data_IF_589242606614
#
_entry.id   IF_589242606614
#
_cell.length_a   1.000
_cell.length_b   1.000
_cell.length_c   1.000
_cell.angle_alpha   90.00
_cell.angle_beta   90.00
_cell.angle_gamma   90.00
#
_symmetry.space_group_name_H-M   'P 1'
#
loop_
_entity.id
_entity.type
_entity.pdbx_description
1 polymer ?
#
# COMPACT_ATOMS: atom_id res chain seq x y z
N UNK A 1 -21.44 -2.87 -4.59
CA UNK A 1 -20.38 -3.19 -5.45
C UNK A 1 -19.44 -2.45 -3.87
N UNK A 2 -17.88 -3.11 -3.86
CA UNK A 2 -17.02 -2.33 -2.95
C UNK A 2 -15.96 -3.05 -3.92
N UNK A 3 -14.91 -1.14 -3.40
CA UNK A 3 -14.15 -1.38 -3.82
C UNK A 3 -13.01 -1.00 -2.90
N UNK A 4 -11.51 -0.60 -2.95
CA UNK A 4 -10.39 -0.05 -2.13
C UNK A 4 -10.17 1.06 -3.23
N UNK A 5 -9.72 2.18 -2.48
CA UNK A 5 -9.07 3.40 -3.08
C UNK A 5 -7.87 3.21 -3.04
N UNK A 6 -6.51 3.45 -3.30
CA UNK A 6 -5.43 3.71 -2.71
C UNK A 6 -4.91 4.60 -3.20
N UNK A 7 -3.60 5.08 -2.77
CA UNK A 7 -2.66 6.59 -3.22
C UNK A 7 -1.01 6.50 -2.26
N UNK A 8 -0.68 7.11 -2.51
CA UNK A 8 0.51 7.81 -2.26
C UNK A 8 1.26 7.15 -0.98
N UNK A 9 1.61 5.57 -1.49
CA UNK A 9 2.33 4.44 -1.20
C UNK A 9 4.07 4.88 -1.16
N UNK A 10 4.72 5.62 -1.87
CA UNK A 10 5.84 5.91 -1.88
C UNK A 10 6.78 5.03 -1.43
N UNK A 11 6.73 3.71 -2.21
CA UNK A 11 7.57 2.74 -2.71
C UNK A 11 8.68 2.85 -2.83
N UNK A 12 9.68 2.17 -2.34
CA UNK A 12 11.46 2.71 -2.28
C UNK A 12 11.65 3.77 -1.57
N UNK A 13 10.97 4.32 -0.74
CA UNK A 13 11.09 5.60 -0.11
C UNK A 13 12.02 5.52 0.95
N UNK A 14 13.32 5.77 1.25
CA UNK A 14 14.35 4.88 2.18
C UNK A 14 14.38 6.01 3.25
N UNK A 15 13.22 6.45 4.18
CA UNK A 15 13.56 7.67 5.01
C UNK A 15 14.20 7.65 5.69
N UNK A 16 15.16 9.01 5.89
CA UNK A 16 16.40 9.20 6.30
C UNK A 16 17.70 8.14 6.82
N UNK A 17 17.67 7.59 5.20
CA UNK A 17 18.68 6.71 4.89
C UNK A 17 18.75 5.15 5.65
N UNK A 18 17.49 4.88 6.21
CA UNK A 18 17.54 3.72 7.22
C UNK A 18 16.81 2.83 6.28
N UNK A 19 17.31 1.65 5.65
CA UNK A 19 16.49 0.58 5.23
C UNK A 19 15.43 0.03 5.87
N UNK A 20 15.47 0.44 7.77
CA UNK A 20 14.11 -0.32 8.27
C UNK A 20 12.80 0.19 7.70
N UNK A 21 12.86 1.64 7.42
CA UNK A 21 12.05 2.86 7.44
C UNK A 21 11.64 2.68 5.81
N UNK A 22 12.45 1.91 4.80
CA UNK A 22 12.22 1.32 3.45
C UNK A 22 11.11 0.00 3.41
N UNK A 23 11.92 -0.86 4.34
CA UNK A 23 10.54 -1.87 4.97
C UNK A 23 9.46 -1.54 5.19
N UNK A 24 9.32 -0.71 6.22
CA UNK A 24 7.83 -0.02 6.71
C UNK A 24 7.13 0.08 5.36
N UNK A 25 7.43 1.13 4.44
CA UNK A 25 6.53 1.38 3.30
C UNK A 25 6.09 0.19 2.58
N UNK A 26 6.85 -1.03 2.14
CA UNK A 26 6.44 -2.13 1.94
C UNK A 26 5.26 -3.16 2.83
N UNK A 27 5.80 -2.94 3.83
CA UNK A 27 4.87 -3.73 4.85
C UNK A 27 3.45 -3.06 5.21
N UNK A 28 3.16 -1.28 4.98
CA UNK A 28 2.25 -0.57 4.84
C UNK A 28 1.61 -1.06 3.71
N UNK A 29 1.85 -0.94 2.13
CA UNK A 29 1.32 -1.33 1.18
C UNK A 29 1.00 -2.75 1.36
N UNK A 30 1.66 -3.62 1.57
CA UNK A 30 1.33 -5.15 1.37
C UNK A 30 0.37 -4.86 2.44
N UNK A 31 -0.22 -4.60 3.55
CA UNK A 31 -0.97 -4.60 4.54
C UNK A 31 -2.18 -4.31 3.87
N UNK A 32 -2.33 -2.97 3.27
CA UNK A 32 -3.24 -2.33 2.62
C UNK A 32 -4.11 -3.63 1.29
N UNK A 33 -3.11 -4.35 0.71
CA UNK A 33 -4.05 -5.61 -0.54
C UNK A 33 -3.97 -6.27 0.00
N UNK A 34 -3.41 -6.84 1.52
CA UNK A 34 -3.82 -7.86 2.22
C UNK A 34 -5.33 -7.67 2.73
N UNK A 35 -5.80 -6.47 2.67
CA UNK A 35 -7.08 -5.82 3.82
C UNK A 35 -8.14 -6.02 2.17
N UNK A 36 -7.79 -5.50 0.91
CA UNK A 36 -8.65 -5.52 -0.21
C UNK A 36 -8.80 -7.01 -0.72
N UNK A 37 -7.97 -7.71 -0.55
CA UNK A 37 -7.86 -9.41 -0.76
C UNK A 37 -9.29 -9.90 0.33
N UNK A 38 -8.69 -10.39 1.36
CA UNK A 38 -9.40 -10.46 2.85
C UNK A 38 -11.07 -10.24 2.75
N UNK A 39 -11.63 -8.47 1.92
CA UNK A 39 -12.46 -7.77 2.33
C UNK A 39 -12.97 -8.16 0.53
N UNK A 40 -12.62 -9.09 0.00
CA UNK A 40 -13.21 -9.50 -1.20
C UNK A 40 -13.84 -8.00 -2.09
N UNK A 41 -13.08 -7.06 -2.49
CA UNK A 41 -13.44 -5.86 -3.50
C UNK A 41 -13.23 -6.05 -4.41
N UNK A 42 -14.44 -5.93 -5.48
CA UNK A 42 -14.44 -5.91 -6.75
C UNK A 42 -13.81 -5.67 -7.59
N UNK A 43 -13.31 -4.61 -7.46
CA UNK A 43 -11.65 -3.65 -8.04
C UNK A 43 -10.72 -3.06 -7.00
N UNK A 44 -9.75 -2.45 -7.19
CA UNK A 44 -8.68 -1.53 -6.70
C UNK A 44 -8.44 -0.50 -7.72
N UNK A 45 -8.72 0.99 -7.07
CA UNK A 45 -8.68 2.18 -7.73
C UNK A 45 -7.09 2.93 -6.87
N UNK A 46 -5.68 2.46 -8.03
CA UNK A 46 -4.83 3.50 -7.80
C UNK A 46 -4.52 4.58 -7.91
N UNK A 47 -4.35 5.35 -7.20
CA UNK A 47 -4.52 7.22 -7.88
C UNK A 47 -3.44 8.03 -8.21
N UNK A 48 -2.14 6.88 -7.60
CA UNK A 48 -1.13 7.38 -8.10
C UNK A 48 -0.02 7.03 -6.77
N UNK A 49 0.78 7.53 -7.15
CA UNK A 49 2.52 7.44 -5.73
C UNK A 49 2.06 6.54 -4.82
#
# INVERSE_FOLDING_TARGET
MKFSHISDTHLGLVQYGIEEREQDIYDSFNQAIDISIKDKVNFVIFSGD
#
